data_IF_658624730487
#
_entry.id   IF_658624730487
#
_cell.length_a   1.000
_cell.length_b   1.000
_cell.length_c   1.000
_cell.angle_alpha   90.00
_cell.angle_beta   90.00
_cell.angle_gamma   90.00
#
_symmetry.space_group_name_H-M   'P 1'
#
loop_
_entity.id
_entity.type
_entity.pdbx_description
1 polymer ?
#
# COMPACT_ATOMS: atom_id res chain seq x y z
N UNK A 1 7.53 14.20 9.34
CA UNK A 1 7.17 12.87 9.52
C UNK A 1 5.75 12.27 9.09
N UNK A 2 5.82 11.79 7.27
CA UNK A 2 4.05 11.41 6.97
C UNK A 2 3.76 10.05 8.16
N UNK A 3 3.04 10.75 8.71
CA UNK A 3 1.91 9.46 9.21
C UNK A 3 0.60 9.07 8.86
N UNK A 4 0.59 9.37 7.27
CA UNK A 4 -0.48 8.96 6.51
C UNK A 4 -0.29 7.53 5.87
N UNK A 5 -1.16 6.83 5.37
CA UNK A 5 -1.46 5.80 4.45
C UNK A 5 -2.36 7.07 3.42
N UNK A 6 -1.68 7.08 2.30
CA UNK A 6 -2.32 7.63 0.91
C UNK A 6 -2.53 6.62 -0.24
N UNK A 7 -3.66 6.84 -0.46
CA UNK A 7 -4.14 6.11 -1.79
C UNK A 7 -4.32 7.06 -3.09
N UNK A 8 -3.78 7.08 -4.07
CA UNK A 8 -4.40 8.03 -5.23
C UNK A 8 -5.11 7.06 -5.90
N UNK A 9 -6.51 7.65 -6.74
CA UNK A 9 -7.94 7.49 -7.15
C UNK A 9 -7.92 7.95 -8.19
N UNK A 10 -7.63 7.99 -9.35
CA UNK A 10 -7.87 9.13 -11.00
C UNK A 10 -9.52 8.79 -10.93
N UNK A 11 -10.41 9.27 -11.34
CA UNK A 11 -11.66 8.83 -11.76
C UNK A 11 -12.19 9.86 -13.45
N UNK A 12 -12.86 9.82 -13.61
CA UNK A 12 -13.93 10.35 -14.73
C UNK A 12 -15.27 11.23 -14.04
N UNK A 13 -15.11 11.91 -12.85
CA UNK A 13 -15.89 12.90 -11.98
C UNK A 13 -15.97 14.18 -12.97
N UNK A 14 -17.39 14.46 -13.16
CA UNK A 14 -17.39 15.80 -13.59
C UNK A 14 -17.09 17.27 -12.76
N UNK A 15 -17.46 17.04 -11.37
CA UNK A 15 -16.92 17.72 -10.69
C UNK A 15 -17.21 16.94 -9.04
N UNK A 16 -16.77 17.84 -8.09
CA UNK A 16 -17.04 17.10 -6.78
C UNK A 16 -18.60 16.77 -6.55
N UNK A 17 -19.57 17.86 -6.64
CA UNK A 17 -20.79 17.11 -6.61
C UNK A 17 -21.30 15.76 -6.99
N UNK A 18 -20.54 15.79 -8.17
CA UNK A 18 -21.19 14.11 -9.04
C UNK A 18 -20.63 13.25 -8.11
N UNK A 19 -18.97 13.43 -7.45
CA UNK A 19 -18.77 12.51 -6.96
C UNK A 19 -19.33 12.06 -5.19
N UNK A 20 -20.17 13.43 -5.10
CA UNK A 20 -20.59 12.96 -3.62
C UNK A 20 -22.14 12.42 -3.95
N UNK A 21 -22.47 12.52 -5.02
CA UNK A 21 -23.85 11.89 -5.35
C UNK A 21 -23.86 10.49 -6.17
N UNK A 22 -22.77 9.73 -6.08
CA UNK A 22 -22.68 9.09 -6.13
C UNK A 22 -21.88 8.12 -5.11
N UNK A 23 -21.00 8.38 -4.37
CA UNK A 23 -20.67 7.98 -2.71
C UNK A 23 -21.55 7.60 -2.51
N UNK A 24 -22.63 8.74 -1.89
CA UNK A 24 -23.74 8.32 -1.50
C UNK A 24 -25.43 7.76 -1.87
N UNK A 25 -25.37 7.66 -2.76
CA UNK A 25 -26.29 6.54 -4.02
C UNK A 25 -25.77 5.13 -4.22
N UNK A 26 -24.32 4.72 -4.19
CA UNK A 26 -23.58 3.44 -3.96
C UNK A 26 -23.11 2.88 -2.52
N UNK A 27 -23.23 3.76 -1.78
CA UNK A 27 -23.02 3.50 -0.11
C UNK A 27 -24.35 3.43 -0.37
N UNK A 28 -25.45 3.66 -0.89
CA UNK A 28 -26.76 3.42 0.15
C UNK A 28 -27.08 4.21 1.49
N UNK A 29 -25.99 5.57 1.20
CA UNK A 29 -26.37 6.42 2.46
C UNK A 29 -25.03 5.96 4.12
N UNK A 30 -24.78 4.95 3.72
CA UNK A 30 -23.39 4.65 4.81
C UNK A 30 -22.26 5.56 4.48
N UNK A 31 -21.98 5.74 3.65
CA UNK A 31 -20.84 6.96 3.11
C UNK A 31 -21.60 8.66 2.87
N UNK A 32 -20.66 9.16 3.39
CA UNK A 32 -20.59 10.58 2.96
C UNK A 32 -19.81 11.55 2.97
N UNK A 33 -19.65 11.63 2.21
CA UNK A 33 -18.17 12.85 1.34
C UNK A 33 -19.07 14.44 1.42
N UNK A 34 -18.30 14.98 2.84
CA UNK A 34 -18.75 16.06 2.83
C UNK A 34 -17.10 16.94 2.27
N UNK A 35 -17.10 18.54 2.43
CA UNK A 35 -15.80 18.90 2.31
C UNK A 35 -14.54 17.26 2.50
N UNK A 36 -13.28 17.71 2.14
CA UNK A 36 -12.38 17.31 2.67
C UNK A 36 -12.40 15.86 3.36
N UNK A 37 -13.50 15.13 3.56
CA UNK A 37 -13.52 14.05 4.33
C UNK A 37 -14.65 12.71 4.02
N UNK A 38 -14.51 12.15 4.03
CA UNK A 38 -15.47 10.50 3.57
C UNK A 38 -15.52 10.13 4.96
N UNK A 39 -16.70 10.18 5.07
CA UNK A 39 -17.14 9.41 6.35
C UNK A 39 -17.83 7.84 6.32
N UNK A 40 -17.85 7.26 6.91
CA UNK A 40 -18.19 6.27 7.23
C UNK A 40 -18.54 6.26 8.50
N UNK A 41 -20.18 6.67 8.34
CA UNK A 41 -21.14 6.48 9.31
C UNK A 41 -21.66 5.35 10.04
N UNK A 42 -21.22 3.85 9.72
CA UNK A 42 -21.87 2.76 9.93
C UNK A 42 -20.99 2.38 11.03
N UNK A 43 -19.26 2.58 10.71
CA UNK A 43 -18.16 2.52 11.39
C UNK A 43 -17.63 3.41 12.50
N UNK A 44 -18.44 4.65 12.32
CA UNK A 44 -18.10 5.76 13.01
C UNK A 44 -16.01 5.72 12.92
N UNK A 45 -16.13 6.04 11.55
CA UNK A 45 -14.58 6.42 10.92
C UNK A 45 -14.84 7.38 9.94
N UNK A 46 -13.46 8.13 9.91
CA UNK A 46 -13.73 9.15 8.30
C UNK A 46 -12.23 8.68 8.19
N UNK A 47 -12.35 9.27 6.62
CA UNK A 47 -10.78 9.73 5.71
C UNK A 47 -10.86 10.92 5.33
N UNK A 48 -9.49 11.39 5.45
CA UNK A 48 -9.03 12.63 4.74
C UNK A 48 -9.54 12.77 3.31
N UNK A 49 -9.63 13.60 2.53
CA UNK A 49 -10.03 13.59 0.83
C UNK A 49 -9.25 14.98 0.25
N UNK A 50 -8.40 14.41 -0.53
CA UNK A 50 -8.01 16.02 -1.54
C UNK A 50 -8.98 15.41 -2.94
N UNK A 51 -9.31 16.59 -3.26
CA UNK A 51 -9.87 16.37 -4.50
C UNK A 51 -9.58 17.32 -5.61
N UNK A 52 -8.44 16.94 -6.59
CA UNK A 52 -8.00 17.23 -7.30
C UNK A 52 -7.95 17.65 -9.01
N UNK A 53 -8.11 18.23 -9.49
CA UNK A 53 -7.77 18.52 -10.97
C UNK A 53 -7.21 17.69 -11.78
N UNK A 54 -7.33 17.87 -13.08
CA UNK A 54 -6.27 16.28 -13.90
C UNK A 54 -4.98 16.69 -13.81
N UNK A 55 -4.08 15.53 -13.59
CA UNK A 55 -2.53 15.73 -13.82
C UNK A 55 -1.93 15.07 -14.76
N UNK A 56 -1.16 15.65 -15.37
CA UNK A 56 -0.79 15.12 -16.83
C UNK A 56 0.27 14.23 -16.86
N UNK A 57 0.68 13.87 -15.70
CA UNK A 57 1.94 12.97 -15.06
C UNK A 57 1.43 11.47 -14.47
N UNK A 58 -0.05 11.56 -14.12
CA UNK A 58 -0.08 10.75 -13.30
C UNK A 58 -0.29 9.52 -14.25
N UNK A 59 -0.46 9.42 -15.40
CA UNK A 59 -0.54 8.01 -16.07
C UNK A 59 0.83 7.98 -15.95
N UNK A 60 1.95 8.49 -16.06
CA UNK A 60 3.52 8.13 -15.85
C UNK A 60 3.63 7.92 -14.54
N UNK A 61 2.97 8.46 -13.48
CA UNK A 61 3.14 7.71 -12.51
C UNK A 61 2.76 6.51 -11.95
N UNK A 62 1.33 6.04 -12.77
CA UNK A 62 1.14 4.63 -12.50
C UNK A 62 1.90 4.04 -14.06
N UNK A 63 2.57 4.26 -14.44
CA UNK A 63 3.02 3.31 -15.45
C UNK A 63 4.65 3.14 -14.80
N UNK A 64 5.28 3.42 -13.85
CA UNK A 64 6.34 3.75 -13.62
C UNK A 64 6.35 2.64 -11.49
N UNK A 65 4.88 2.71 -12.09
CA UNK A 65 4.39 1.95 -10.24
C UNK A 65 5.17 0.28 -9.98
N UNK A 66 5.28 0.22 -8.57
CA UNK A 66 5.61 -1.36 -8.72
C UNK A 66 4.80 -2.59 -9.12
N UNK A 67 4.93 -2.44 -10.79
CA UNK A 67 4.01 -4.41 -11.36
C UNK A 67 4.38 -4.23 -13.03
N UNK A 68 4.93 -3.27 -13.79
CA UNK A 68 4.83 -2.88 -14.94
C UNK A 68 3.67 -3.63 -15.50
N UNK A 69 2.89 -3.83 -15.02
CA UNK A 69 1.56 -4.17 -15.51
C UNK A 69 0.01 -3.65 -15.57
N UNK A 70 0.11 -2.52 -15.60
CA UNK A 70 -1.35 -1.21 -16.28
C UNK A 70 -1.21 -1.75 -17.76
N UNK A 71 -2.20 -2.11 -18.47
CA UNK A 71 -1.73 -2.44 -19.85
C UNK A 71 -2.44 -1.21 -20.31
N UNK A 72 -2.01 -0.68 -21.46
CA UNK A 72 -1.95 0.29 -22.56
C UNK A 72 -3.25 0.91 -22.21
N UNK A 73 -4.48 -0.07 -22.05
CA UNK A 73 -5.99 0.21 -22.56
C UNK A 73 -6.23 0.72 -20.91
N UNK A 74 -5.71 0.52 -19.80
CA UNK A 74 -5.76 0.74 -18.65
C UNK A 74 -5.19 2.15 -18.28
N UNK A 75 -3.81 2.23 -19.18
CA UNK A 75 -3.04 3.97 -19.17
C UNK A 75 -3.77 4.53 -19.66
N UNK A 76 -4.44 4.71 -21.07
CA UNK A 76 -5.02 5.19 -21.73
C UNK A 76 -6.34 5.67 -21.26
N UNK A 77 -7.12 5.00 -20.19
CA UNK A 77 -8.15 5.38 -19.73
C UNK A 77 -7.74 6.89 -18.40
N UNK A 78 -6.48 6.26 -17.44
CA UNK A 78 -5.65 7.42 -17.23
C UNK A 78 -5.44 8.67 -17.54
N UNK A 79 -4.94 8.26 -18.82
CA UNK A 79 -4.81 9.82 -19.74
C UNK A 79 -6.25 10.65 -19.65
N UNK A 80 -7.40 10.06 -19.86
CA UNK A 80 -8.48 11.06 -19.47
C UNK A 80 -9.34 10.64 -18.57
N UNK A 81 -8.45 10.54 -17.43
CA UNK A 81 -8.94 11.08 -16.08
C UNK A 81 -9.26 12.47 -16.13
N UNK A 82 -10.09 13.24 -15.43
CA UNK A 82 -10.85 14.35 -15.26
C UNK A 82 -10.20 14.82 -13.75
N UNK A 83 -10.02 14.18 -12.74
CA UNK A 83 -9.84 14.57 -11.37
C UNK A 83 -8.84 13.24 -11.01
N UNK A 84 -8.04 13.90 -9.83
CA UNK A 84 -7.72 13.11 -8.67
C UNK A 84 -8.26 13.24 -7.44
N UNK A 85 -8.29 11.95 -7.09
CA UNK A 85 -9.02 11.80 -5.49
C UNK A 85 -7.82 11.23 -4.44
N UNK A 86 -6.97 11.93 -3.47
CA UNK A 86 -6.23 11.06 -2.50
C UNK A 86 -6.78 11.02 -1.36
N UNK A 87 -7.35 9.78 -1.02
CA UNK A 87 -7.66 9.23 0.17
C UNK A 87 -6.67 8.90 1.39
N UNK A 88 -6.82 9.46 2.22
CA UNK A 88 -5.81 9.08 3.13
C UNK A 88 -6.50 9.13 4.97
N UNK A 89 -5.58 8.23 5.59
CA UNK A 89 -6.19 8.01 7.13
C UNK A 89 -5.03 7.76 7.73
N UNK A 90 -4.72 7.82 8.49
CA UNK A 90 -3.74 7.34 9.86
C UNK A 90 -2.83 5.79 9.67
N UNK A 91 -1.77 5.59 9.40
CA UNK A 91 -1.00 4.55 9.67
C UNK A 91 -0.88 4.17 10.71
N UNK A 92 0.08 3.08 10.47
CA UNK A 92 0.62 2.09 11.70
C UNK A 92 0.04 1.34 12.35
N UNK A 93 -0.72 0.58 11.92
CA UNK A 93 -1.36 -0.97 12.26
C UNK A 93 -2.53 -1.45 10.89
N UNK A 94 -2.27 -2.47 11.73
CA UNK A 94 -3.28 -3.82 10.34
C UNK A 94 -4.58 -3.61 9.99
N UNK A 95 -5.15 -2.33 11.41
CA UNK A 95 -6.02 -2.47 11.71
C UNK A 95 -6.70 -1.40 10.59
N UNK A 96 -5.63 -0.05 10.34
CA UNK A 96 -5.68 0.79 9.73
C UNK A 96 -5.93 0.73 8.08
N UNK A 97 -4.99 -0.09 8.08
CA UNK A 97 -5.05 -0.64 6.42
C UNK A 97 -6.24 -1.73 6.24
N UNK A 98 -6.61 -2.45 6.86
CA UNK A 98 -7.94 -2.84 7.02
C UNK A 98 -9.30 -2.17 6.47
N UNK A 99 -8.88 -0.81 7.24
CA UNK A 99 -10.19 -0.15 7.36
C UNK A 99 -10.23 0.72 6.29
N UNK A 100 -9.05 0.88 5.60
CA UNK A 100 -9.41 2.10 3.99
C UNK A 100 -10.04 0.99 2.86
N UNK A 101 -9.51 -0.32 2.63
CA UNK A 101 -10.37 -1.00 2.07
C UNK A 101 -11.41 -1.08 1.23
N UNK A 102 -12.26 -1.06 2.18
CA UNK A 102 -13.93 -1.00 1.76
C UNK A 102 -13.83 0.73 1.08
N UNK A 103 -13.57 1.71 1.90
CA UNK A 103 -13.64 2.97 1.40
C UNK A 103 -12.74 3.34 -0.35
N UNK A 104 -11.55 2.77 -0.60
CA UNK A 104 -11.34 2.49 -2.06
C UNK A 104 -12.33 2.14 -2.80
N UNK A 105 -12.71 0.85 -2.50
CA UNK A 105 -13.72 0.14 -3.31
C UNK A 105 -14.85 0.76 -3.70
N UNK A 106 -15.85 1.79 -2.41
CA UNK A 106 -16.75 2.37 -2.97
C UNK A 106 -15.99 3.60 -3.70
N UNK A 107 -15.02 3.67 -3.57
CA UNK A 107 -14.87 5.02 -4.63
C UNK A 107 -14.44 5.03 -5.77
N UNK A 108 -13.83 3.62 -6.20
CA UNK A 108 -13.87 2.94 -7.58
C UNK A 108 -15.25 2.61 -8.27
N UNK A 109 -16.35 2.22 -7.05
CA UNK A 109 -17.28 1.84 -7.59
C UNK A 109 -18.26 3.25 -8.22
N UNK A 110 -17.60 4.08 -7.87
CA UNK A 110 -18.02 5.90 -7.32
C UNK A 110 -17.71 6.51 -8.85
N UNK A 111 -16.91 5.74 -9.80
CA UNK A 111 -16.27 6.61 -10.94
C UNK A 111 -14.89 6.48 -11.15
N UNK A 112 -14.00 5.80 -9.71
CA UNK A 112 -12.63 5.82 -9.87
C UNK A 112 -11.90 4.36 -10.86
N UNK A 113 -10.95 5.16 -11.53
CA UNK A 113 -10.19 4.07 -12.26
C UNK A 113 -9.37 2.93 -12.11
N UNK A 114 -8.44 3.60 -11.08
CA UNK A 114 -7.17 2.80 -10.87
C UNK A 114 -7.04 3.24 -9.48
N UNK A 115 -6.14 2.09 -8.86
CA UNK A 115 -5.76 2.62 -7.51
C UNK A 115 -3.97 2.83 -7.33
N UNK A 116 -3.48 3.74 -6.92
CA UNK A 116 -2.08 3.89 -6.35
C UNK A 116 -1.80 3.92 -4.83
N UNK A 117 -1.35 3.17 -4.51
CA UNK A 117 -0.55 3.46 -2.96
C UNK A 117 0.70 3.84 -2.75
N UNK A 118 0.50 5.66 -2.32
CA UNK A 118 1.60 6.12 -2.45
C UNK A 118 2.76 5.85 -2.01
N UNK A 119 2.56 5.10 -0.52
CA UNK A 119 3.41 4.58 0.63
C UNK A 119 3.82 3.15 0.13
N UNK A 120 4.26 3.04 -1.10
CA UNK A 120 4.66 1.60 -1.65
C UNK A 120 5.06 1.38 -2.92
N UNK A 121 4.42 2.61 -3.71
CA UNK A 121 4.20 2.68 -5.14
C UNK A 121 3.54 1.66 -5.91
N UNK A 122 3.00 1.12 -5.20
CA UNK A 122 2.12 -0.34 -5.68
C UNK A 122 1.08 0.43 -6.44
N UNK A 123 0.40 -0.28 -8.16
CA UNK A 123 -0.74 0.48 -8.22
C UNK A 123 -1.19 -0.69 -8.75
N UNK A 124 -3.09 -0.61 -8.76
CA UNK A 124 -3.98 -1.46 -9.59
C UNK A 124 -5.04 -1.43 -10.41
N UNK A 125 -5.20 -1.86 -11.29
CA UNK A 125 -6.59 -1.94 -11.70
C UNK A 125 -7.66 -1.81 -10.76
N UNK A 126 -9.01 -0.79 -11.21
CA UNK A 126 -10.32 -1.56 -10.34
C UNK A 126 -10.63 -2.95 -9.95
N UNK A 127 -10.62 -3.40 -10.88
CA UNK A 127 -10.59 -5.29 -11.10
C UNK A 127 -9.71 -5.78 -10.28
N UNK A 128 -8.58 -5.11 -10.23
CA UNK A 128 -7.54 -6.13 -9.40
C UNK A 128 -8.14 -6.16 -7.65
N UNK A 129 -8.12 -4.50 -7.66
CA UNK A 129 -8.32 -3.95 -5.87
C UNK A 129 -9.35 -4.78 -5.65
N UNK A 130 -10.66 -4.59 -6.43
CA UNK A 130 -11.62 -5.49 -6.19
C UNK A 130 -11.71 -6.98 -5.39
N UNK A 131 -10.81 -7.71 -5.79
CA UNK A 131 -9.99 -8.98 -5.57
C UNK A 131 -10.19 -9.03 -3.92
N UNK A 132 -9.49 -7.56 -3.35
CA UNK A 132 -9.16 -7.43 -1.66
C UNK A 132 -10.90 -7.76 -1.35
N UNK A 133 -11.29 -8.03 -0.31
CA UNK A 133 -12.43 -7.92 0.95
C UNK A 133 -12.19 -7.03 1.78
N UNK A 134 -13.13 -6.94 2.61
CA UNK A 134 -13.35 -6.21 3.70
C UNK A 134 -12.74 -7.32 4.98
N UNK A 135 -12.78 -8.41 4.72
CA UNK A 135 -12.08 -9.49 5.85
C UNK A 135 -10.67 -9.99 4.96
N UNK A 136 -9.85 -9.14 4.41
CA UNK A 136 -8.64 -9.55 3.59
C UNK A 136 -7.66 -10.20 4.67
N UNK A 137 -6.87 -10.88 4.26
CA UNK A 137 -6.59 -12.25 5.39
C UNK A 137 -4.93 -11.51 5.35
N UNK A 138 -4.31 -11.68 6.32
CA UNK A 138 -2.70 -10.25 6.57
C UNK A 138 -1.97 -11.06 5.39
N UNK A 139 -2.19 -11.83 4.76
CA UNK A 139 -1.33 -12.64 3.53
C UNK A 139 -1.74 -11.67 2.41
N UNK A 140 -2.94 -11.54 1.89
CA UNK A 140 -3.48 -10.62 0.89
C UNK A 140 -3.28 -8.86 1.29
N UNK A 141 -3.55 -8.89 2.35
CA UNK A 141 -3.16 -6.92 2.48
C UNK A 141 -1.12 -7.06 2.50
N UNK A 142 -0.67 -7.73 2.99
CA UNK A 142 0.97 -7.56 3.11
C UNK A 142 1.22 -7.72 1.54
N UNK A 143 0.37 -8.58 0.60
CA UNK A 143 0.97 -8.85 -0.73
C UNK A 143 0.40 -7.48 -1.69
N UNK A 144 -0.74 -6.86 -1.07
CA UNK A 144 -1.54 -5.91 -1.46
C UNK A 144 -0.46 -3.87 -1.30
N UNK A 145 -0.31 -4.09 0.02
CA UNK A 145 0.44 -2.86 0.88
C UNK A 145 1.73 -2.54 0.33
N UNK A 146 2.68 -4.03 0.59
CA UNK A 146 4.06 -3.77 0.40
C UNK A 146 4.35 -4.61 -0.99
N UNK A 147 5.56 -3.82 -1.41
CA UNK A 147 6.28 -3.31 -2.31
C UNK A 147 8.06 -4.16 -1.98
N UNK A 148 8.82 -4.90 -3.15
CA UNK A 148 9.79 -5.15 -2.77
C UNK A 148 10.84 -4.72 -4.33
N UNK A 149 11.68 -4.14 -3.80
CA UNK A 149 12.29 -3.16 -5.06
C UNK A 149 13.95 -3.76 -4.52
N UNK A 150 14.80 -3.17 -5.21
CA UNK A 150 16.35 -3.12 -5.11
C UNK A 150 17.00 -2.05 -5.28
N UNK A 151 18.04 -2.30 -4.85
CA UNK A 151 19.37 -1.06 -4.58
C UNK A 151 20.62 -1.72 -5.33
N UNK A 152 21.38 -1.26 -5.38
CA UNK A 152 22.75 -1.89 -5.63
C UNK A 152 23.57 -3.16 -4.72
N UNK A 153 22.69 -3.38 -3.48
CA UNK A 153 23.38 -4.17 -2.45
C UNK A 153 22.47 -4.98 -1.78
N UNK A 154 20.82 -4.58 -2.24
CA UNK A 154 19.99 -5.18 -1.14
C UNK A 154 18.53 -4.93 -2.08
N UNK A 155 18.10 -6.60 -2.00
CA UNK A 155 16.39 -6.87 -2.16
C UNK A 155 16.06 -6.36 -0.82
N UNK A 156 14.87 -5.44 -0.65
CA UNK A 156 14.06 -4.60 0.27
C UNK A 156 12.81 -4.59 0.65
N UNK A 157 11.62 -4.35 1.14
CA UNK A 157 10.56 -4.10 1.68
C UNK A 157 9.56 -3.10 1.21
N UNK A 158 8.94 -2.57 1.03
CA UNK A 158 8.65 -0.45 0.98
C UNK A 158 7.15 -1.05 1.17
N UNK A 159 6.75 -0.70 2.17
CA UNK A 159 5.27 0.08 3.00
C UNK A 159 5.05 -0.96 4.30
N UNK A 160 6.10 -1.34 4.91
CA UNK A 160 5.35 -1.59 6.29
C UNK A 160 5.47 -0.54 7.28
N UNK A 161 5.67 0.41 7.11
CA UNK A 161 5.61 1.95 7.56
C UNK A 161 3.81 1.99 7.23
N UNK A 162 2.99 1.27 7.02
CA UNK A 162 2.00 1.16 6.55
C UNK A 162 0.91 0.42 8.28
N UNK A 163 1.96 -0.47 8.09
CA UNK A 163 1.16 -1.24 9.00
C UNK A 163 1.96 -1.15 10.71
N UNK A 164 3.17 -0.08 10.91
CA UNK A 164 3.52 0.81 11.86
C UNK A 164 5.37 -0.25 12.58
N UNK A 165 5.71 -1.28 11.38
CA UNK A 165 6.39 -2.33 11.23
C UNK A 165 8.13 -1.67 10.66
N UNK A 166 9.03 -2.51 10.93
CA UNK A 166 9.91 -2.52 10.44
C UNK A 166 10.30 -2.74 8.69
N UNK A 167 10.97 -2.45 7.50
CA UNK A 167 11.38 -3.00 6.47
C UNK A 167 12.17 -4.25 6.72
N UNK A 168 11.77 -4.90 5.90
CA UNK A 168 13.25 -6.07 5.59
C UNK A 168 13.75 -6.19 4.51
N UNK A 169 15.01 -6.31 4.59
CA UNK A 169 16.30 -6.55 3.32
C UNK A 169 17.10 -7.36 3.59
N UNK A 170 17.55 -8.16 2.55
CA UNK A 170 18.34 -9.41 2.27
C UNK A 170 19.32 -8.39 1.28
N UNK A 171 20.58 -9.62 1.24
CA UNK A 171 21.85 -9.26 0.15
C UNK A 171 21.07 -9.41 -1.65
N UNK A 172 21.46 -8.06 -2.36
CA UNK A 172 21.32 -8.66 -3.56
C UNK A 172 21.94 -10.00 -4.52
N UNK A 173 23.24 -10.44 -3.40
CA UNK A 173 24.02 -11.76 -4.03
C UNK A 173 23.52 -12.64 -4.07
N UNK A 174 21.62 -13.31 -3.16
CA UNK A 174 21.01 -13.80 -3.10
C UNK A 174 20.08 -13.81 -4.02
N UNK A 175 19.52 -15.30 -4.47
CA UNK A 175 18.25 -15.88 -5.58
C UNK A 175 17.56 -14.59 -5.59
N UNK A 176 16.91 -13.87 -6.45
CA UNK A 176 15.96 -13.24 -6.33
C UNK A 176 14.47 -13.39 -5.93
N UNK A 177 13.65 -14.42 -6.33
CA UNK A 177 12.96 -15.26 -5.97
C UNK A 177 12.35 -15.81 -4.73
N UNK A 178 14.02 -16.74 -4.07
CA UNK A 178 14.44 -17.53 -2.40
C UNK A 178 14.16 -15.66 -1.74
N UNK A 179 15.15 -14.65 -2.02
CA UNK A 179 14.72 -13.36 -1.64
C UNK A 179 13.34 -12.93 -1.14
N UNK A 180 12.43 -12.55 -2.03
CA UNK A 180 11.13 -12.25 -1.92
C UNK A 180 10.26 -13.40 -0.88
N UNK A 181 10.62 -14.75 -0.99
CA UNK A 181 9.87 -15.46 -0.58
C UNK A 181 10.29 -15.47 1.32
N UNK A 182 11.77 -15.21 1.13
CA UNK A 182 12.11 -15.13 2.64
C UNK A 182 11.69 -14.10 3.43
N UNK A 183 12.00 -13.03 3.11
CA UNK A 183 11.59 -11.52 2.95
C UNK A 183 10.05 -11.91 3.47
N UNK A 184 9.00 -12.09 2.52
CA UNK A 184 7.33 -12.14 2.74
C UNK A 184 7.18 -12.90 3.84
N UNK A 185 7.79 -13.97 4.34
CA UNK A 185 7.57 -14.90 5.23
C UNK A 185 8.01 -14.20 6.80
N UNK A 186 8.85 -13.63 6.74
CA UNK A 186 9.45 -13.17 8.06
C UNK A 186 8.51 -11.90 8.45
N UNK A 187 8.27 -10.91 7.24
CA UNK A 187 7.48 -9.60 7.45
C UNK A 187 5.83 -10.18 7.98
N UNK A 188 5.50 -11.12 7.22
CA UNK A 188 4.43 -11.62 7.48
C UNK A 188 4.10 -12.69 8.99
N UNK A 189 5.14 -12.79 9.82
CA UNK A 189 5.99 -13.19 11.04
C UNK A 189 5.95 -11.89 12.01
N UNK A 190 6.46 -10.75 11.63
CA UNK A 190 6.35 -9.48 12.28
C UNK A 190 4.58 -8.81 13.00
N UNK A 191 3.45 -9.34 11.59
CA UNK A 191 2.17 -8.95 11.47
C UNK A 191 1.37 -10.01 12.52
N UNK A 192 1.64 -11.06 12.43
CA UNK A 192 0.84 -12.47 13.32
C UNK A 192 1.42 -13.01 14.37
N UNK A 193 2.61 -12.89 14.54
CA UNK A 193 3.48 -13.49 16.01
C UNK A 193 3.30 -12.44 16.98
N UNK A 194 3.44 -12.90 18.44
CA UNK A 194 3.89 -12.15 19.85
C UNK A 194 5.28 -11.94 19.47
N UNK A 195 5.60 -11.22 20.10
CA UNK A 195 7.37 -10.73 20.31
C UNK A 195 7.89 -12.39 20.72
N UNK A 196 7.38 -12.97 21.56
CA UNK A 196 8.36 -14.28 21.53
C UNK A 196 8.32 -14.95 20.90
N UNK A 197 7.56 -15.59 19.92
CA UNK A 197 7.15 -15.98 18.93
C UNK A 197 7.96 -15.08 17.39
N UNK A 198 8.50 -13.87 17.37
CA UNK A 198 9.04 -12.88 16.47
C UNK A 198 10.06 -13.77 16.51
N UNK A 199 10.45 -13.66 14.74
CA UNK A 199 12.15 -13.86 14.51
C UNK A 199 12.62 -12.46 14.57
N UNK A 200 12.40 -11.46 14.89
CA UNK A 200 13.13 -10.36 15.19
C UNK A 200 14.01 -10.04 16.09
N UNK A 201 15.20 -9.75 15.03
CA UNK A 201 16.59 -9.68 16.25
C UNK A 201 17.09 -10.82 16.55
N UNK A 202 16.44 -12.29 15.87
CA UNK A 202 16.78 -13.63 16.08
C UNK A 202 17.51 -14.39 15.13
N UNK A 203 18.18 -15.80 15.28
CA UNK A 203 18.30 -16.63 14.12
C UNK A 203 16.46 -17.16 13.94
N UNK A 204 16.64 -17.74 12.80
CA UNK A 204 15.00 -18.38 11.98
C UNK A 204 15.67 -19.13 11.50
N UNK A 205 14.60 -20.10 11.07
CA UNK A 205 14.36 -21.14 9.05
C UNK A 205 13.56 -20.70 8.82
N UNK A 206 13.51 -20.55 7.32
CA UNK A 206 12.56 -20.42 6.55
C UNK A 206 13.37 -21.71 5.70
N UNK A 207 12.37 -22.55 4.48
CA UNK A 207 12.75 -23.34 4.13
C UNK A 207 14.17 -24.06 3.82
N UNK A 208 14.41 -24.54 4.93
CA UNK A 208 15.56 -25.59 5.53
C UNK A 208 16.78 -24.77 5.80
N UNK A 209 17.11 -23.54 5.31
CA UNK A 209 18.03 -22.63 5.60
C UNK A 209 17.83 -21.76 6.81
N UNK A 210 18.81 -21.31 7.51
CA UNK A 210 18.80 -20.34 8.99
C UNK A 210 18.88 -19.11 8.47
N UNK A 211 18.59 -18.21 8.85
CA UNK A 211 18.68 -16.57 8.58
C UNK A 211 18.63 -16.09 9.76
N UNK A 212 19.80 -14.96 10.00
CA UNK A 212 19.81 -14.33 10.89
C UNK A 212 19.28 -13.13 10.81
N UNK A 213 18.25 -12.29 11.87
CA UNK A 213 18.05 -10.93 11.59
C UNK A 213 18.38 -9.76 12.64
N UNK A 214 19.07 -8.89 11.78
CA UNK A 214 19.41 -7.30 12.37
C UNK A 214 18.76 -6.24 12.49
N UNK A 215 18.30 -5.54 13.17
CA UNK A 215 18.05 -4.38 13.06
C UNK A 215 18.79 -3.43 12.71
N UNK A 216 18.46 -2.70 12.01
CA UNK A 216 19.03 -1.25 11.67
C UNK A 216 17.91 0.01 11.70
N UNK A 217 18.32 1.02 12.17
CA UNK A 217 17.08 2.32 13.09
C UNK A 217 16.86 2.53 11.37
N UNK A 218 18.04 2.85 10.60
CA UNK A 218 17.84 3.82 9.44
C UNK A 218 17.11 2.88 8.33
N UNK A 219 16.62 2.75 7.67
CA UNK A 219 15.86 2.62 6.40
C UNK A 219 16.66 3.18 5.33
N UNK A 220 16.59 2.94 4.16
CA UNK A 220 16.96 3.48 2.93
C UNK A 220 16.37 4.51 2.33
N UNK A 221 17.50 5.75 2.26
CA UNK A 221 16.91 6.74 2.18
C UNK A 221 16.08 7.06 0.43
N UNK A 222 14.69 7.02 0.63
CA UNK A 222 14.29 7.41 -0.38
C UNK A 222 13.78 8.80 -1.26
N UNK A 223 13.75 8.92 -2.51
CA UNK A 223 13.91 10.04 -3.20
C UNK A 223 12.36 10.85 -2.61
N UNK A 224 11.39 9.87 -2.37
CA UNK A 224 10.15 10.15 -2.65
C UNK A 224 9.66 10.18 -1.27
N UNK A 225 8.91 11.38 -0.53
CA UNK A 225 8.94 11.44 0.70
C UNK A 225 7.58 9.98 1.41
N UNK A 226 6.96 9.39 0.52
CA UNK A 226 5.97 8.88 1.20
C UNK A 226 6.30 7.05 1.30
N UNK A 227 7.87 6.82 1.03
CA UNK A 227 8.30 5.76 0.73
C UNK A 227 9.44 5.75 2.12
N UNK A 228 9.54 6.61 2.65
CA UNK A 228 10.10 6.33 3.88
C UNK A 228 9.74 5.43 5.14
N UNK A 229 10.22 4.98 5.38
CA UNK A 229 9.89 4.19 6.99
C UNK A 229 10.58 4.63 8.13
N UNK A 230 10.06 5.12 9.23
CA UNK A 230 10.44 5.71 10.09
C UNK A 230 10.98 4.95 11.20
N UNK A 231 10.59 3.51 10.94
CA UNK A 231 10.77 2.24 11.84
C UNK A 231 11.56 1.34 11.74
N UNK A 232 12.62 1.79 10.87
CA UNK A 232 13.93 0.99 10.65
C UNK A 232 13.76 0.13 9.34
N UNK A 233 14.48 -0.89 9.61
CA UNK A 233 14.50 -2.46 8.41
C UNK A 233 15.23 -3.26 9.81
N UNK A 234 14.82 -4.58 8.90
CA UNK A 234 15.73 -5.79 9.61
C UNK A 234 16.63 -6.20 8.14
N UNK A 235 18.25 -6.31 8.46
CA UNK A 235 18.80 -6.89 7.70
C UNK A 235 18.76 -8.30 7.16
N UNK A 236 18.38 -9.25 6.98
CA UNK A 236 18.27 -10.67 7.06
C UNK A 236 19.41 -10.84 6.13
N UNK A 237 20.42 -12.21 7.07
CA UNK A 237 21.72 -12.68 6.79
C UNK A 237 21.35 -14.21 6.94
N UNK A 238 21.75 -15.24 5.30
CA UNK A 238 22.13 -16.31 5.38
C UNK A 238 22.77 -16.74 6.22
N UNK A 239 22.78 -17.39 7.45
CA UNK A 239 23.73 -17.97 8.25
C UNK A 239 23.96 -19.84 8.01
N UNK A 240 25.03 -19.89 7.80
CA UNK A 240 25.69 -21.68 7.98
C UNK A 240 26.09 -21.90 6.22
#
# INVERSE_FOLDING_TARGET
MNDKLVICIPGQWKDRDKLKRSVQKKSRGEYVLAEDLLMDTKHNRAFEVRFQEHDAKLSEAFYYSERGMMNEKALHKLDKHTHVLHLMSYMGSLDAVQKIVPAVQLLLKSGGLAVKIENSGKAYTSEEWDKLTSEARVDQLLHTFVSYRQNEQYYYSCGMQMFGLPEAAISIDTDPDASMQVMSQFLYGLLTQTEEESSAGKEFKIYGRTYASQYEPECFNEEEPYLYNPSGMYVLTEVG
#
